data_IF_964938900552
#
_entry.id   IF_964938900552
#
_cell.length_a   1.000
_cell.length_b   1.000
_cell.length_c   1.000
_cell.angle_alpha   90.00
_cell.angle_beta   90.00
_cell.angle_gamma   90.00
#
_symmetry.space_group_name_H-M   'P 1'
#
loop_
_entity.id
_entity.type
_entity.pdbx_description
1 polymer ?
#
# COMPACT_ATOMS: atom_id res chain seq x y z
N UNK A 1 3.29 1.55 -11.29
CA UNK A 1 3.85 0.78 -12.04
C UNK A 1 2.76 -0.46 -12.49
N UNK A 2 2.81 -1.24 -12.79
CA UNK A 2 2.33 -2.68 -13.37
C UNK A 2 3.51 -3.87 -13.27
N UNK A 3 2.79 -4.71 -12.46
CA UNK A 3 3.00 -6.18 -12.60
C UNK A 3 2.59 -7.15 -12.81
N UNK A 4 3.32 -7.95 -13.20
CA UNK A 4 2.95 -9.54 -13.63
C UNK A 4 3.44 -10.38 -12.67
N UNK A 5 2.44 -11.57 -12.72
CA UNK A 5 2.41 -12.94 -11.84
C UNK A 5 3.76 -13.30 -11.90
N UNK A 6 4.22 -13.37 -10.73
CA UNK A 6 5.85 -13.45 -10.49
C UNK A 6 6.85 -12.44 -10.14
N UNK A 7 6.22 -11.68 -10.33
CA UNK A 7 7.21 -10.09 -10.29
C UNK A 7 6.67 -9.77 -8.67
N UNK A 8 8.27 -8.97 -8.51
CA UNK A 8 8.74 -8.91 -6.92
C UNK A 8 8.73 -7.77 -6.17
N UNK A 9 8.74 -6.66 -5.01
CA UNK A 9 8.22 -5.38 -5.43
C UNK A 9 8.26 -4.95 -3.47
N UNK A 10 9.23 -4.32 -3.45
CA UNK A 10 9.84 -3.67 -1.99
C UNK A 10 10.82 -4.37 -1.48
N UNK A 11 11.72 -3.87 -0.49
CA UNK A 11 12.90 -4.77 0.54
C UNK A 11 13.56 -5.83 0.23
N UNK A 12 13.83 -6.53 -0.25
CA UNK A 12 14.44 -7.72 -0.37
C UNK A 12 13.40 -8.97 -0.98
N UNK A 13 12.33 -8.21 -1.84
CA UNK A 13 10.79 -8.87 -2.79
C UNK A 13 10.30 -10.16 -2.02
N UNK A 14 10.32 -9.41 -0.97
CA UNK A 14 9.21 -10.16 -0.07
C UNK A 14 7.80 -10.48 -0.20
N UNK A 15 7.20 -9.34 -1.17
CA UNK A 15 6.31 -10.12 -1.93
C UNK A 15 6.04 -10.32 -3.15
N UNK A 16 5.44 -10.96 -4.06
CA UNK A 16 5.27 -11.51 -4.85
C UNK A 16 3.75 -11.06 -5.29
N UNK A 17 3.85 -11.04 -6.92
CA UNK A 17 2.57 -10.84 -7.52
C UNK A 17 1.73 -11.97 -7.22
N UNK A 18 0.88 -12.05 -7.15
CA UNK A 18 -0.14 -13.28 -7.61
C UNK A 18 -0.65 -13.39 -9.15
N UNK A 19 -1.16 -12.03 -9.82
CA UNK A 19 -1.64 -11.52 -10.81
C UNK A 19 -1.42 -10.37 -11.57
N UNK A 20 -2.18 -10.42 -12.29
CA UNK A 20 -1.18 -8.92 -12.72
C UNK A 20 -1.86 -7.51 -12.31
N UNK A 21 -1.44 -6.98 -11.43
CA UNK A 21 -1.67 -5.73 -10.98
C UNK A 21 -0.90 -4.34 -11.04
N UNK A 22 -1.71 -3.28 -10.55
CA UNK A 22 -1.11 -1.96 -10.47
C UNK A 22 -0.81 -1.12 -9.08
N UNK A 23 0.44 -0.80 -9.36
CA UNK A 23 1.05 -0.65 -7.92
C UNK A 23 1.19 1.16 -7.90
N UNK A 24 0.51 1.69 -6.80
CA UNK A 24 1.05 2.97 -6.39
C UNK A 24 2.41 3.35 -4.94
N UNK A 25 2.66 4.39 -5.95
CA UNK A 25 3.62 4.78 -4.46
C UNK A 25 2.65 5.83 -3.69
N UNK A 26 2.99 5.95 -2.06
CA UNK A 26 2.22 6.53 -1.20
C UNK A 26 3.60 7.23 -0.83
N UNK A 27 3.84 8.99 -0.54
CA UNK A 27 5.25 8.94 0.23
C UNK A 27 4.95 9.88 1.81
N UNK A 28 4.33 8.39 2.09
CA UNK A 28 4.85 8.42 3.29
C UNK A 28 5.63 6.95 3.66
N UNK A 29 6.14 6.78 5.29
CA UNK A 29 7.34 5.51 5.79
C UNK A 29 7.09 5.57 6.94
N UNK A 30 7.99 4.66 7.65
CA UNK A 30 8.32 4.62 8.65
C UNK A 30 8.70 5.69 9.38
N UNK A 31 9.88 6.88 8.86
CA UNK A 31 10.19 8.02 8.82
C UNK A 31 8.97 8.85 9.87
N UNK A 32 7.97 8.86 9.27
CA UNK A 32 6.93 9.76 9.16
C UNK A 32 5.91 8.92 10.59
N UNK A 33 6.43 7.86 10.86
CA UNK A 33 5.76 7.03 11.73
C UNK A 33 4.80 5.55 11.69
N UNK A 34 4.98 5.63 10.33
CA UNK A 34 3.83 4.38 9.72
C UNK A 34 4.96 3.32 10.33
N UNK A 35 4.13 1.92 10.62
CA UNK A 35 4.57 0.71 11.13
C UNK A 35 5.52 0.26 10.23
N UNK A 36 6.57 0.04 10.41
CA UNK A 36 7.85 -0.78 9.25
C UNK A 36 7.55 -1.88 9.56
N UNK A 37 6.44 -2.64 10.17
CA UNK A 37 6.53 -3.75 10.12
C UNK A 37 4.95 -4.72 9.96
N UNK A 38 3.95 -3.52 9.15
CA UNK A 38 3.02 -3.24 8.77
C UNK A 38 3.03 -4.49 7.97
N UNK A 39 1.79 -5.67 7.79
CA UNK A 39 2.72 -6.76 6.76
C UNK A 39 1.51 -6.16 5.42
N UNK A 40 1.82 -6.86 4.36
CA UNK A 40 1.45 -6.64 2.89
C UNK A 40 -0.65 -6.96 2.99
N UNK A 41 -1.04 -6.48 2.83
CA UNK A 41 -2.34 -6.32 3.17
C UNK A 41 -2.97 -5.42 4.01
N UNK A 42 -2.14 -4.66 4.63
CA UNK A 42 -2.51 -3.70 5.93
C UNK A 42 -3.64 -2.37 5.61
N UNK A 43 -4.30 -2.52 5.38
CA UNK A 43 -5.93 -2.12 5.28
C UNK A 43 -4.87 -0.24 4.68
N UNK A 44 -5.50 0.18 3.62
CA UNK A 44 -5.44 1.91 2.98
C UNK A 44 -6.93 1.86 2.14
N UNK A 45 -7.14 3.20 2.17
CA UNK A 45 -7.83 3.95 1.45
C UNK A 45 -7.68 4.76 -0.08
N UNK A 46 -7.56 4.54 -1.26
CA UNK A 46 -7.29 5.25 -1.92
C UNK A 46 -8.57 5.61 -2.87
N UNK A 47 -8.88 7.01 -3.18
CA UNK A 47 -9.73 7.70 -3.62
C UNK A 47 -10.96 7.29 -3.62
N UNK A 48 -11.15 6.48 -2.14
CA UNK A 48 -12.56 6.47 -1.73
C UNK A 48 -12.84 4.57 -1.61
N UNK A 49 -11.64 3.55 -2.52
CA UNK A 49 -11.57 2.76 -2.25
C UNK A 49 -10.64 1.97 -1.41
N UNK A 50 -11.31 1.16 -0.64
CA UNK A 50 -10.54 0.28 0.33
C UNK A 50 -9.66 -0.90 -0.12
N UNK A 51 -8.22 -0.65 -0.32
CA UNK A 51 -7.12 -1.57 -0.76
C UNK A 51 -6.57 -2.41 0.60
N UNK A 52 -4.96 -2.40 -0.19
CA UNK A 52 -3.86 -2.67 0.98
C UNK A 52 -2.74 -2.19 0.69
N UNK A 53 -1.92 -1.94 1.47
CA UNK A 53 -0.28 -2.27 1.25
C UNK A 53 0.11 -3.25 0.93
N UNK A 54 1.48 -3.25 -0.05
CA UNK A 54 2.35 -4.35 -0.78
C UNK A 54 4.16 -3.71 -0.85
N UNK A 55 4.36 -5.19 -0.25
CA UNK A 55 5.37 -5.56 0.07
C UNK A 55 6.08 -4.65 1.45
N UNK A 56 7.14 -4.37 2.01
CA UNK A 56 7.82 -3.65 3.08
C UNK A 56 7.83 -2.36 2.86
N UNK A 57 7.24 -1.81 3.63
CA UNK A 57 7.47 -0.27 4.39
C UNK A 57 8.87 0.38 4.65
N UNK A 58 9.11 1.33 3.20
CA UNK A 58 10.51 1.74 3.47
C UNK A 58 10.57 2.83 4.37
N UNK A 59 11.64 3.91 4.28
CA UNK A 59 11.72 5.21 4.51
C UNK A 59 10.75 6.44 4.81
N UNK A 60 10.25 6.42 3.03
CA UNK A 60 9.87 7.59 2.89
C UNK A 60 8.67 7.08 2.25
N UNK A 61 8.39 6.13 1.85
CA UNK A 61 7.42 5.52 0.98
C UNK A 61 7.12 3.92 1.38
N UNK A 62 5.63 3.98 0.86
CA UNK A 62 5.10 2.57 1.20
C UNK A 62 4.33 2.36 -0.34
N UNK A 63 4.39 0.92 -0.93
CA UNK A 63 3.49 0.65 -1.91
C UNK A 63 2.00 0.36 -1.38
N UNK A 64 0.70 0.46 -2.69
CA UNK A 64 -0.12 0.08 -2.29
C UNK A 64 -0.69 -0.69 -3.70
N UNK A 65 -1.59 -1.68 -3.52
CA UNK A 65 -2.26 -2.20 -4.99
C UNK A 65 -3.80 -1.34 -5.26
N UNK A 66 -3.57 -0.99 -6.54
CA UNK A 66 -4.25 0.40 -7.12
C UNK A 66 -4.85 -0.60 -8.01
N UNK A 67 -4.80 -1.69 -8.11
CA UNK A 67 -5.50 -2.90 -9.00
C UNK A 67 -7.32 -2.37 -8.56
N UNK A 68 -7.83 -2.62 -7.60
CA UNK A 68 -9.21 -1.98 -7.11
C UNK A 68 -9.59 -0.17 -7.99
N UNK A 69 -8.49 0.69 -8.21
CA UNK A 69 -8.70 2.05 -8.02
C UNK A 69 -8.06 2.42 -9.62
N UNK A 70 -8.87 1.93 -10.70
CA UNK A 70 -8.54 2.32 -11.99
C UNK A 70 -8.42 3.84 -12.19
N UNK A 71 -8.85 4.57 -11.21
CA UNK A 71 -8.90 6.05 -11.94
C UNK A 71 -7.90 6.84 -11.04
N UNK A 72 -7.45 5.95 -9.81
CA UNK A 72 -5.76 6.59 -8.89
C UNK A 72 -4.57 6.87 -10.02
N UNK A 73 -4.42 8.28 -9.82
CA UNK A 73 -2.81 8.76 -10.31
C UNK A 73 -2.39 9.49 -9.65
N UNK A 74 -1.37 10.12 -10.26
CA UNK A 74 -0.13 11.39 -9.30
C UNK A 74 -1.50 12.10 -8.77
N UNK A 75 -0.85 12.54 -7.24
CA UNK A 75 -1.73 13.07 -6.45
C UNK A 75 -3.50 12.49 -5.50
N UNK A 76 -3.44 11.74 -5.93
CA UNK A 76 -4.77 10.94 -5.62
C UNK A 76 -4.63 11.05 -3.77
N UNK A 77 -5.51 11.13 -2.96
CA UNK A 77 -5.42 10.74 -1.69
C UNK A 77 -5.72 9.94 -1.31
N UNK A 78 -5.10 9.54 -0.43
CA UNK A 78 -4.66 8.78 0.55
C UNK A 78 -5.17 8.55 1.89
N UNK A 79 -5.99 8.10 2.56
CA UNK A 79 -5.80 7.87 3.79
C UNK A 79 -5.67 6.20 4.76
N UNK A 80 -4.36 6.15 5.39
CA UNK A 80 -3.78 4.95 5.90
C UNK A 80 -4.73 5.11 7.18
N UNK A 81 -5.00 5.81 8.10
CA UNK A 81 -6.08 5.97 8.88
C UNK A 81 -6.35 7.04 9.22
N UNK A 82 -7.77 6.67 9.84
CA UNK A 82 -8.60 8.11 9.44
C UNK A 82 -10.43 7.99 9.96
N UNK A 83 -10.98 8.59 8.94
CA UNK A 83 -12.39 9.10 9.50
C UNK A 83 -12.71 7.08 8.44
N UNK A 84 -12.20 6.50 7.37
CA UNK A 84 -12.83 5.52 7.13
C UNK A 84 -11.89 4.02 7.31
N UNK A 85 -10.10 4.51 7.51
CA UNK A 85 -9.77 3.32 7.79
C UNK A 85 -9.27 3.60 9.34
N UNK A 86 -10.04 2.68 10.37
CA UNK A 86 -9.43 2.85 11.53
C UNK A 86 -8.53 2.58 11.98
N UNK A 87 -8.09 2.90 12.90
CA UNK A 87 -6.51 3.19 13.25
C UNK A 87 -6.43 1.30 14.06
N UNK A 88 -7.20 1.38 14.85
CA UNK A 88 -7.39 -0.36 15.67
C UNK A 88 -7.04 -1.45 14.23
N UNK A 89 -8.07 -1.27 13.32
CA UNK A 89 -7.69 -2.10 11.72
C UNK A 89 -6.27 -2.25 11.33
N UNK A 90 -5.45 -0.96 11.48
CA UNK A 90 -3.89 -1.24 11.17
C UNK A 90 -3.27 -1.67 12.70
N UNK A 91 -3.52 -1.22 13.14
CA UNK A 91 -2.79 -2.03 14.73
C UNK A 91 -3.34 -3.29 14.41
N UNK A 92 -4.14 -4.25 14.08
CA UNK A 92 -4.56 -5.41 14.10
C UNK A 92 -4.15 -6.64 13.24
N UNK A 93 -3.78 -5.50 11.87
CA UNK A 93 -3.04 -6.36 10.92
C UNK A 93 -2.13 -7.21 10.70
#
# INVERSE_FOLDING_TARGET
QTLKAGDRVGYGGRYTASGDQRIGIVATGYADGYPRHAPSGTPVLVDGVRTGTVGTVSMDMLAVDLTPCPQAGIGTPVELWGKEIKIDDVATA
#
